data_IF_329632728676
#
_entry.id   IF_329632728676
#
_cell.length_a   1.000
_cell.length_b   1.000
_cell.length_c   1.000
_cell.angle_alpha   90.00
_cell.angle_beta   90.00
_cell.angle_gamma   90.00
#
_symmetry.space_group_name_H-M   'P 1'
#
loop_
_entity.id
_entity.type
_entity.pdbx_description
1 polymer ?
#
# COMPACT_ATOMS: atom_id res chain seq x y z
N UNK A 1 1.10 -26.81 1.20
CA UNK A 1 1.14 -25.45 1.76
C UNK A 1 2.71 -25.74 1.80
N UNK A 2 3.85 -24.78 1.39
CA UNK A 2 5.31 -24.79 1.41
C UNK A 2 5.25 -24.47 3.07
N UNK A 3 5.81 -25.23 4.18
CA UNK A 3 7.16 -24.97 4.86
C UNK A 3 7.43 -23.82 4.48
N UNK A 4 6.93 -22.42 5.09
CA UNK A 4 7.77 -21.23 5.28
C UNK A 4 9.31 -21.58 6.23
N UNK A 5 10.68 -21.03 5.44
CA UNK A 5 11.59 -21.18 6.25
C UNK A 5 12.14 -20.32 7.12
N UNK A 6 12.40 -20.46 8.06
CA UNK A 6 12.60 -19.57 9.45
C UNK A 6 13.88 -19.36 8.70
N UNK A 7 14.27 -17.70 9.08
CA UNK A 7 14.93 -17.51 8.78
C UNK A 7 16.41 -17.75 10.09
N UNK A 8 17.25 -18.50 9.88
CA UNK A 8 17.87 -19.25 10.84
C UNK A 8 19.09 -18.37 11.10
N UNK A 9 19.66 -17.69 9.90
CA UNK A 9 20.96 -16.70 10.11
C UNK A 9 20.37 -15.56 8.73
N UNK A 10 21.19 -14.23 9.34
CA UNK A 10 21.00 -13.07 9.13
C UNK A 10 21.83 -12.85 7.63
N UNK A 11 21.93 -12.43 6.30
CA UNK A 11 22.62 -12.48 5.95
C UNK A 11 23.66 -11.16 6.19
N UNK A 12 24.88 -11.05 5.79
CA UNK A 12 25.69 -10.27 5.95
C UNK A 12 25.56 -8.90 5.20
N UNK A 13 25.38 -8.02 5.72
CA UNK A 13 24.99 -5.96 5.53
C UNK A 13 25.79 -5.94 4.20
N UNK A 14 27.09 -6.27 3.86
CA UNK A 14 28.33 -5.46 3.27
C UNK A 14 28.18 -6.38 2.13
N UNK A 15 27.57 -7.95 2.38
CA UNK A 15 27.48 -8.98 0.75
C UNK A 15 25.92 -8.36 0.28
N UNK A 16 25.07 -8.53 1.01
CA UNK A 16 23.63 -8.29 0.40
C UNK A 16 23.04 -7.45 1.05
N UNK A 17 22.73 -5.70 0.64
CA UNK A 17 22.21 -5.48 1.76
C UNK A 17 20.23 -5.41 2.03
N UNK A 18 19.72 -6.28 0.18
CA UNK A 18 18.77 -6.30 0.43
C UNK A 18 18.24 -7.36 1.20
N UNK A 19 18.67 -8.32 1.02
CA UNK A 19 18.68 -9.66 1.49
C UNK A 19 18.64 -9.63 3.63
N UNK A 20 19.74 -8.86 3.68
CA UNK A 20 20.05 -8.37 5.18
C UNK A 20 18.95 -7.59 5.34
N UNK A 21 18.18 -6.71 4.74
CA UNK A 21 17.19 -5.78 5.09
C UNK A 21 15.98 -7.00 5.77
N UNK A 22 15.28 -7.78 4.78
CA UNK A 22 14.53 -9.06 4.32
C UNK A 22 14.64 -9.95 5.53
N UNK A 23 15.94 -10.36 5.57
CA UNK A 23 16.23 -10.92 7.24
C UNK A 23 15.98 -10.65 8.33
N UNK A 24 16.17 -9.34 8.48
CA UNK A 24 16.15 -8.64 10.04
C UNK A 24 14.71 -8.49 10.73
N UNK A 25 13.98 -7.83 9.29
CA UNK A 25 12.45 -7.52 9.35
C UNK A 25 11.58 -9.02 9.25
N UNK A 26 12.11 -10.11 9.07
CA UNK A 26 11.30 -10.88 9.34
C UNK A 26 12.09 -11.95 10.31
N UNK A 27 13.27 -11.90 10.94
CA UNK A 27 13.82 -12.36 12.16
C UNK A 27 13.08 -12.00 13.38
N UNK A 28 12.84 -10.10 13.64
CA UNK A 28 12.71 -9.83 14.54
C UNK A 28 10.79 -10.03 14.24
N UNK A 29 10.55 -10.19 13.27
CA UNK A 29 8.75 -10.73 13.27
C UNK A 29 8.24 -9.58 13.09
N UNK A 30 8.41 -8.84 12.31
CA UNK A 30 7.92 -7.78 12.01
C UNK A 30 7.22 -7.52 10.82
N UNK A 31 7.44 -8.53 9.91
CA UNK A 31 6.22 -8.52 8.62
C UNK A 31 6.81 -9.99 8.12
N UNK A 32 5.69 -10.54 7.41
CA UNK A 32 5.49 -11.70 6.52
C UNK A 32 5.28 -11.47 5.75
N UNK A 33 5.35 -12.67 4.27
CA UNK A 33 4.97 -12.80 2.93
C UNK A 33 3.50 -12.86 2.95
N UNK A 34 2.43 -11.98 2.40
CA UNK A 34 1.19 -13.01 2.17
C UNK A 34 0.50 -13.80 0.92
N UNK A 35 -0.07 -14.36 0.62
CA UNK A 35 -0.50 -15.46 -0.15
C UNK A 35 -0.91 -14.66 -1.48
N UNK A 36 -0.83 -13.42 -1.73
CA UNK A 36 -0.85 -12.61 -2.73
C UNK A 36 0.92 -12.18 -3.15
N UNK A 37 1.21 -12.40 -3.86
CA UNK A 37 2.85 -12.05 -4.75
C UNK A 37 3.05 -10.96 -4.56
N UNK A 38 3.92 -10.30 -3.46
CA UNK A 38 4.26 -8.34 -3.43
C UNK A 38 3.79 -8.09 -2.61
N UNK A 39 2.67 -8.69 -1.72
CA UNK A 39 2.07 -8.36 -0.92
C UNK A 39 2.96 -8.88 0.87
N UNK A 40 2.83 -8.14 1.90
CA UNK A 40 3.56 -8.23 2.98
C UNK A 40 2.43 -8.14 4.11
N UNK A 41 2.43 -8.76 5.11
CA UNK A 41 1.67 -8.85 6.56
C UNK A 41 2.57 -8.31 7.34
N UNK A 42 2.21 -6.99 8.12
CA UNK A 42 2.44 -6.55 9.10
C UNK A 42 2.54 -7.21 10.33
N UNK A 43 3.40 -7.47 11.08
CA UNK A 43 3.23 -8.49 12.34
C UNK A 43 3.02 -7.64 13.48
N UNK A 44 2.45 -8.50 14.78
CA UNK A 44 2.11 -6.85 16.09
C UNK A 44 3.07 -6.26 15.88
N UNK A 45 4.37 -6.47 16.29
CA UNK A 45 5.60 -5.62 16.25
C UNK A 45 5.89 -4.60 15.25
N UNK A 46 6.32 -5.09 13.67
CA UNK A 46 6.09 -4.24 13.25
C UNK A 46 4.52 -3.24 12.78
N UNK A 47 3.49 -3.70 13.16
CA UNK A 47 2.07 -2.85 13.58
C UNK A 47 2.26 -1.62 14.50
N UNK A 48 2.83 -2.29 15.14
CA UNK A 48 3.14 -1.61 16.63
C UNK A 48 4.11 -0.31 16.36
N UNK A 49 5.09 -0.61 15.56
CA UNK A 49 5.68 1.09 14.83
C UNK A 49 4.98 1.69 13.85
N UNK A 50 4.28 1.42 12.99
CA UNK A 50 3.31 2.07 12.92
C UNK A 50 2.27 2.92 13.02
N UNK A 51 1.60 2.08 14.34
CA UNK A 51 0.77 2.83 15.30
C UNK A 51 1.25 3.49 15.99
N UNK A 52 2.75 3.56 15.95
CA UNK A 52 3.50 5.25 17.40
C UNK A 52 3.70 6.12 15.97
N UNK A 53 3.93 5.62 14.49
CA UNK A 53 4.52 6.65 14.02
C UNK A 53 3.20 7.68 13.17
N UNK A 54 1.76 6.78 13.46
CA UNK A 54 0.51 7.59 12.99
C UNK A 54 0.14 8.59 14.05
N UNK A 55 0.53 8.04 15.13
CA UNK A 55 0.09 8.35 16.28
C UNK A 55 0.76 9.51 16.47
N UNK A 56 1.75 9.97 16.28
CA UNK A 56 2.97 10.69 16.73
C UNK A 56 2.97 12.40 15.43
N UNK A 57 2.68 11.80 14.44
CA UNK A 57 2.04 12.51 13.15
C UNK A 57 1.32 13.22 13.06
N UNK A 58 0.32 12.38 13.56
CA UNK A 58 -1.64 12.44 13.25
C UNK A 58 -1.35 13.91 14.51
N UNK A 59 -0.87 13.64 15.45
CA UNK A 59 -0.35 14.87 16.66
C UNK A 59 -0.75 16.13 16.01
N UNK A 60 0.74 16.10 15.25
CA UNK A 60 1.44 17.21 14.87
C UNK A 60 0.80 17.99 13.67
N UNK A 61 0.05 17.40 13.04
CA UNK A 61 -0.69 17.66 11.76
C UNK A 61 -2.11 18.22 12.24
N UNK A 62 -2.81 17.72 13.35
CA UNK A 62 -3.42 18.04 14.32
C UNK A 62 -3.36 19.79 14.93
N UNK A 63 -2.31 19.97 15.38
CA UNK A 63 -1.94 21.28 16.15
C UNK A 63 -1.73 22.66 14.65
N UNK A 64 -1.77 22.07 13.51
CA UNK A 64 -1.41 23.16 13.00
C UNK A 64 -3.01 23.17 11.77
N UNK A 65 -4.35 22.43 12.32
CA UNK A 65 -5.54 22.68 11.59
C UNK A 65 -5.89 22.12 10.79
N UNK A 66 -4.99 20.86 10.75
CA UNK A 66 -5.90 19.73 9.60
C UNK A 66 -6.54 18.79 10.21
N UNK A 67 -7.82 18.02 9.85
CA UNK A 67 -8.07 16.95 10.03
C UNK A 67 -8.51 15.96 9.11
N UNK A 68 -8.49 14.84 9.67
CA UNK A 68 -8.85 12.97 8.73
C UNK A 68 -9.58 13.22 8.27
N UNK A 69 -9.74 12.32 6.40
CA UNK A 69 -10.24 12.31 6.00
C UNK A 69 -10.22 10.54 5.19
N UNK A 70 -11.52 9.91 5.05
CA UNK A 70 -11.74 8.86 4.45
C UNK A 70 -11.91 8.98 3.23
N UNK A 71 -10.99 8.95 2.06
CA UNK A 71 -11.56 8.26 0.73
C UNK A 71 -11.80 6.81 0.12
N UNK A 72 -12.64 6.98 -0.29
CA UNK A 72 -12.74 5.26 -0.98
C UNK A 72 -11.67 4.56 -1.98
N UNK A 73 -11.37 3.43 -2.10
CA UNK A 73 -9.85 2.49 -2.09
C UNK A 73 -10.30 2.40 -3.77
N UNK A 74 -11.38 2.12 -3.92
CA UNK A 74 -11.75 2.29 -5.36
C UNK A 74 -11.97 3.72 -6.40
N UNK A 75 -11.99 3.73 -7.21
CA UNK A 75 -12.02 5.00 -8.05
C UNK A 75 -12.44 4.64 -9.76
N UNK A 76 -13.45 5.28 -10.28
CA UNK A 76 -13.90 5.12 -12.04
C UNK A 76 -12.64 5.03 -12.41
N UNK A 77 -12.59 4.62 -13.99
CA UNK A 77 -12.17 5.08 -14.65
C UNK A 77 -11.84 6.26 -15.57
N UNK A 78 -13.13 6.96 -15.50
CA UNK A 78 -13.06 8.07 -16.05
C UNK A 78 -12.97 9.31 -15.02
N UNK A 79 -12.69 8.93 -14.27
CA UNK A 79 -11.91 9.93 -13.08
C UNK A 79 -10.52 10.08 -13.52
N UNK A 80 -10.01 8.80 -13.75
CA UNK A 80 -8.80 8.51 -14.11
C UNK A 80 -8.10 9.44 -15.33
N UNK A 81 -8.96 9.19 -16.18
CA UNK A 81 -8.80 9.88 -17.47
C UNK A 81 -8.75 11.53 -17.39
N UNK A 82 -9.50 11.86 -16.65
CA UNK A 82 -9.66 13.10 -16.81
C UNK A 82 -8.20 13.80 -15.80
N UNK A 83 -7.36 13.05 -15.19
CA UNK A 83 -6.24 13.86 -14.59
C UNK A 83 -5.30 12.94 -15.36
N UNK A 84 -5.30 11.78 -16.62
CA UNK A 84 -4.30 11.92 -17.73
C UNK A 84 -4.55 12.95 -18.49
N UNK A 85 -5.20 13.34 -18.67
CA UNK A 85 -5.52 14.70 -19.85
C UNK A 85 -4.34 16.27 -18.81
N UNK A 86 -4.66 16.03 -17.55
CA UNK A 86 -3.91 17.08 -16.99
C UNK A 86 -2.23 16.71 -17.02
N UNK A 87 -1.85 15.39 -16.71
CA UNK A 87 -0.74 15.71 -16.52
C UNK A 87 -0.03 14.49 -18.12
N UNK A 88 0.55 15.26 -18.89
CA UNK A 88 1.10 14.52 -19.77
C UNK A 88 2.15 13.53 -19.17
N UNK A 89 1.56 12.29 -20.07
CA UNK A 89 2.79 10.78 -19.98
C UNK A 89 2.36 10.11 -18.48
N UNK A 90 1.25 10.46 -18.02
CA UNK A 90 0.81 9.56 -16.89
C UNK A 90 -0.05 8.43 -17.56
N UNK A 91 0.19 7.25 -17.40
CA UNK A 91 -0.45 6.17 -17.72
C UNK A 91 -0.56 5.13 -16.44
N UNK A 92 -1.14 5.29 -15.73
CA UNK A 92 -0.86 4.32 -14.25
C UNK A 92 -1.25 2.75 -14.77
N UNK A 93 -0.15 2.08 -14.24
CA UNK A 93 -0.39 0.74 -13.65
C UNK A 93 -1.25 0.63 -12.42
N UNK A 94 -2.03 0.23 -12.74
CA UNK A 94 -3.35 -0.01 -11.68
C UNK A 94 -3.65 -1.67 -11.96
N UNK A 95 -3.90 -1.98 -10.65
CA UNK A 95 -5.32 -3.29 -10.43
C UNK A 95 -6.62 -2.64 -11.01
N UNK A 96 -7.65 -3.54 -11.95
CA UNK A 96 -8.63 -3.41 -12.24
C UNK A 96 -9.61 -4.01 -11.71
N UNK A 97 -10.73 -3.76 -11.20
CA UNK A 97 -12.19 -4.32 -10.73
C UNK A 97 -12.83 -4.37 -11.83
N UNK A 98 -13.33 -5.42 -12.98
CA UNK A 98 -14.08 -5.72 -13.67
C UNK A 98 -15.34 -6.26 -13.44
N UNK A 99 -15.46 -7.23 -12.53
CA UNK A 99 -17.01 -7.52 -11.94
C UNK A 99 -17.12 -7.17 -11.02
N UNK A 100 -18.44 -7.74 -10.39
CA UNK A 100 -19.25 -7.51 -9.40
C UNK A 100 -19.93 -8.82 -9.16
N UNK A 101 -19.53 -9.56 -8.39
CA UNK A 101 -19.90 -10.99 -8.28
C UNK A 101 -19.61 -11.55 -9.67
N UNK A 102 -20.65 -12.56 -10.38
CA UNK A 102 -20.81 -13.01 -12.10
C UNK A 102 -21.33 -11.97 -13.21
N UNK A 103 -21.34 -10.39 -12.47
CA UNK A 103 -22.03 -9.89 -13.27
C UNK A 103 -20.54 -8.42 -13.85
N UNK A 104 -20.42 -8.08 -15.13
CA UNK A 104 -19.59 -7.54 -15.44
C UNK A 104 -19.78 -5.83 -14.79
N UNK A 105 -19.13 -5.10 -14.34
CA UNK A 105 -19.72 -3.57 -14.24
C UNK A 105 -19.73 -2.99 -15.65
N UNK A 106 -20.71 -2.08 -15.73
CA UNK A 106 -20.17 -1.18 -16.80
C UNK A 106 -19.38 0.13 -16.52
N UNK A 107 -18.53 0.76 -15.85
CA UNK A 107 -17.35 1.45 -15.71
C UNK A 107 -16.56 0.43 -15.19
N UNK A 108 -15.21 0.18 -15.46
CA UNK A 108 -13.88 -0.29 -14.58
C UNK A 108 -13.62 0.87 -13.29
N UNK A 109 -13.50 0.25 -12.66
CA UNK A 109 -13.34 0.70 -11.14
C UNK A 109 -11.33 0.63 -11.25
N UNK A 110 -10.77 1.30 -11.08
CA UNK A 110 -9.13 1.27 -10.33
C UNK A 110 -8.96 0.84 -8.78
N UNK A 111 -8.37 0.48 -8.49
CA UNK A 111 -7.63 0.35 -7.26
C UNK A 111 -6.68 1.55 -7.48
N UNK A 112 -7.31 2.42 -6.18
CA UNK A 112 -6.13 4.03 -6.59
C UNK A 112 -4.88 4.01 -6.59
N UNK A 113 -4.18 4.18 -7.37
CA UNK A 113 -2.30 4.37 -7.02
C UNK A 113 -2.39 5.84 -6.33
N UNK A 114 -3.04 7.00 -5.84
CA UNK A 114 -3.15 8.05 -4.99
C UNK A 114 -4.43 8.20 -4.89
N UNK A 115 -4.38 9.36 -3.92
CA UNK A 115 -5.56 10.07 -3.48
C UNK A 115 -5.75 11.34 -3.94
N UNK A 116 -4.76 11.34 -4.69
CA UNK A 116 -4.91 13.59 -5.18
C UNK A 116 -6.29 14.13 -6.36
N UNK A 117 -6.68 12.93 -7.05
CA UNK A 117 -7.93 12.51 -8.00
C UNK A 117 -8.95 12.58 -7.25
N UNK A 118 -9.19 12.19 -6.19
CA UNK A 118 -10.60 12.45 -5.59
C UNK A 118 -10.60 13.58 -4.36
N UNK A 119 -9.33 14.23 -3.77
CA UNK A 119 -9.48 15.29 -3.70
C UNK A 119 -9.70 16.35 -4.38
N UNK A 120 -9.48 16.16 -6.04
CA UNK A 120 -9.99 16.91 -6.96
C UNK A 120 -11.06 17.20 -7.30
N UNK A 121 -11.99 16.06 -7.03
CA UNK A 121 -13.27 15.94 -7.96
C UNK A 121 -13.91 16.19 -6.73
N UNK A 122 -13.92 16.39 -4.96
CA UNK A 122 -15.06 16.43 -4.61
C UNK A 122 -14.70 17.85 -4.05
#
# INVERSE_FOLDING_TARGET
MAKEKKVEQITDMEVDFAQWYTDICRKAELVEYASVKGFTILRPYGYAIWENIQRIMDAEFKKTGHENVAMPVLIPESLLKKEGELVNGFAPEVAWVTMGGSEKLEERLAFRPTSETMFCDH
#
